data_IF_937343168424
#
_entry.id   IF_937343168424
#
_cell.length_a   1.000
_cell.length_b   1.000
_cell.length_c   1.000
_cell.angle_alpha   90.00
_cell.angle_beta   90.00
_cell.angle_gamma   90.00
#
_symmetry.space_group_name_H-M   'P 1'
#
loop_
_entity.id
_entity.type
_entity.pdbx_description
1 polymer ?
#
# COMPACT_ATOMS: atom_id res chain seq x y z
N UNK A 1 1.99 -8.75 9.89
CA UNK A 1 2.46 -8.80 8.53
C UNK A 1 2.11 -8.06 7.50
N UNK A 2 3.37 -7.00 7.53
CA UNK A 2 3.20 -6.20 5.61
C UNK A 2 2.65 -7.06 4.88
N UNK A 3 1.90 -6.26 4.42
CA UNK A 3 0.68 -7.17 3.09
C UNK A 3 1.54 -6.09 1.56
N UNK A 4 1.62 -5.10 2.04
CA UNK A 4 2.21 -4.20 0.61
C UNK A 4 3.41 -4.06 0.72
N UNK A 5 3.46 -3.51 -0.53
CA UNK A 5 5.85 -3.64 -0.54
C UNK A 5 5.69 -2.98 -1.59
N UNK A 6 7.03 -1.98 -1.88
CA UNK A 6 7.42 -1.40 -2.91
C UNK A 6 8.10 -2.28 -3.55
N UNK A 7 8.35 -2.33 -5.26
CA UNK A 7 9.00 -3.13 -6.03
C UNK A 7 9.62 -2.57 -7.37
N UNK A 8 10.53 -2.62 -7.74
CA UNK A 8 10.63 -1.74 -9.30
C UNK A 8 10.69 -2.96 -10.42
N UNK A 9 9.76 -2.71 -11.50
CA UNK A 9 9.22 -3.40 -12.46
C UNK A 9 10.18 -2.66 -13.43
N UNK A 10 11.38 -4.25 -14.11
CA UNK A 10 12.27 -3.40 -14.57
C UNK A 10 11.44 -3.96 -16.40
N UNK A 11 11.10 -4.78 -16.50
CA UNK A 11 10.17 -4.64 -17.97
C UNK A 11 9.68 -3.40 -18.26
N UNK A 12 8.65 -2.55 -17.35
CA UNK A 12 7.88 -1.35 -17.41
C UNK A 12 8.53 -0.28 -16.90
N UNK A 13 9.92 -0.22 -16.34
CA UNK A 13 10.29 0.70 -15.79
C UNK A 13 9.65 1.57 -15.01
N UNK A 14 9.14 0.73 -13.95
CA UNK A 14 7.76 1.92 -13.08
C UNK A 14 8.71 1.23 -11.77
N UNK A 15 8.52 1.88 -10.90
CA UNK A 15 8.18 1.74 -9.19
C UNK A 15 6.49 1.17 -9.28
N UNK A 16 6.10 -0.03 -8.03
CA UNK A 16 4.92 -0.58 -8.39
C UNK A 16 4.83 -0.97 -6.49
N UNK A 17 3.34 -0.65 -6.46
CA UNK A 17 2.79 -1.03 -5.42
C UNK A 17 2.62 -2.24 -5.36
N UNK A 18 3.11 -3.29 -4.46
CA UNK A 18 2.27 -4.63 -4.90
C UNK A 18 1.17 -4.97 -4.00
N UNK A 19 0.53 -5.64 -3.86
CA UNK A 19 0.04 -6.39 -2.85
C UNK A 19 0.48 -8.12 -2.99
N UNK A 20 0.58 -8.51 -1.54
CA UNK A 20 1.63 -10.32 -1.56
C UNK A 20 0.67 -10.84 -1.04
N UNK A 21 -0.51 -10.26 -0.59
CA UNK A 21 -1.57 -11.35 -0.39
C UNK A 21 -2.49 -11.75 -2.00
N UNK A 22 -2.92 -10.58 -2.26
CA UNK A 22 -3.56 -11.11 -4.17
C UNK A 22 -2.73 -11.11 -5.54
N UNK A 23 -1.29 -11.13 -5.01
CA UNK A 23 -0.19 -11.54 -6.19
C UNK A 23 -0.69 -10.08 -7.03
N UNK A 24 -1.02 -9.12 -6.93
CA UNK A 24 -1.26 -8.09 -7.92
C UNK A 24 -1.08 -6.58 -7.88
N UNK A 25 -0.23 -6.00 -8.86
CA UNK A 25 0.15 -4.68 -8.53
C UNK A 25 -1.34 -3.88 -8.69
N UNK A 26 -1.46 -2.87 -7.18
CA UNK A 26 -2.32 -1.83 -7.13
C UNK A 26 -2.24 -0.52 -7.59
N UNK A 27 -0.74 -0.42 -8.06
CA UNK A 27 -0.87 1.12 -8.53
C UNK A 27 1.04 0.47 -8.68
N UNK A 28 1.42 2.07 -9.89
CA UNK A 28 2.47 1.93 -10.67
C UNK A 28 2.91 3.55 -10.75
N UNK A 29 4.34 3.39 -10.64
CA UNK A 29 4.59 5.07 -11.02
C UNK A 29 5.54 4.78 -12.15
N UNK A 30 5.79 5.07 -13.38
CA UNK A 30 6.51 5.31 -14.57
C UNK A 30 7.63 6.22 -13.85
N UNK A 31 9.01 5.72 -14.24
CA UNK A 31 10.30 6.51 -14.18
C UNK A 31 10.91 6.70 -15.61
N UNK A 32 10.72 5.62 -16.36
CA UNK A 32 10.96 5.54 -17.78
C UNK A 32 12.79 5.99 -18.38
N UNK A 33 13.42 4.97 -17.24
CA UNK A 33 14.99 5.89 -17.49
C UNK A 33 15.42 6.97 -16.80
N UNK A 34 14.43 7.56 -16.42
CA UNK A 34 14.92 8.61 -15.80
C UNK A 34 15.11 8.50 -14.18
N UNK A 35 16.29 8.90 -14.02
CA UNK A 35 17.10 8.25 -12.84
C UNK A 35 16.67 9.15 -11.45
N UNK A 36 16.30 10.26 -11.93
CA UNK A 36 15.71 11.57 -10.85
C UNK A 36 14.47 11.00 -10.54
N UNK A 37 13.30 10.99 -11.73
CA UNK A 37 12.14 10.15 -11.37
C UNK A 37 12.53 8.98 -10.54
N UNK A 38 12.95 8.23 -11.13
CA UNK A 38 13.27 6.79 -10.14
C UNK A 38 13.02 6.68 -8.69
N UNK A 39 13.75 7.88 -8.35
CA UNK A 39 14.02 8.16 -6.69
C UNK A 39 12.98 8.75 -6.70
N UNK A 40 11.96 9.47 -7.16
CA UNK A 40 10.77 9.52 -6.56
C UNK A 40 9.47 8.91 -6.38
N UNK A 41 9.52 7.89 -7.65
CA UNK A 41 8.45 6.58 -7.55
C UNK A 41 8.81 5.93 -6.92
N UNK A 42 9.90 5.97 -6.19
CA UNK A 42 10.61 4.87 -5.05
C UNK A 42 10.14 5.08 -3.79
N UNK A 43 10.54 6.72 -3.68
CA UNK A 43 9.76 7.15 -2.42
C UNK A 43 8.13 7.14 -2.24
N UNK A 44 7.54 7.49 -3.50
CA UNK A 44 5.98 7.31 -4.02
C UNK A 44 5.54 6.02 -3.30
N UNK A 45 6.02 5.14 -3.63
CA UNK A 45 5.62 3.78 -4.04
C UNK A 45 5.68 3.56 -2.50
N UNK A 46 7.23 3.63 -1.85
CA UNK A 46 7.31 3.02 -0.46
C UNK A 46 6.34 3.74 0.65
N UNK A 47 6.11 5.24 0.44
CA UNK A 47 4.64 5.99 1.10
C UNK A 47 3.40 5.42 1.11
N UNK A 48 3.54 4.97 -0.15
CA UNK A 48 2.17 4.33 -0.42
C UNK A 48 1.48 2.99 0.22
N UNK A 49 2.41 2.05 -0.27
CA UNK A 49 2.75 0.77 0.97
C UNK A 49 2.66 0.78 1.95
N UNK A 50 3.39 1.75 2.67
CA UNK A 50 3.19 2.51 4.15
C UNK A 50 2.01 2.67 4.24
N UNK A 51 1.15 3.79 4.08
CA UNK A 51 -0.12 3.78 3.85
C UNK A 51 -1.18 2.67 4.18
N UNK A 52 -0.94 1.86 2.90
CA UNK A 52 -2.00 1.05 2.88
C UNK A 52 -1.58 -0.05 3.96
N UNK A 53 -0.72 -0.24 4.07
CA UNK A 53 -0.33 -1.37 5.40
C UNK A 53 -1.27 -0.58 6.58
N UNK A 54 -0.72 0.79 6.92
CA UNK A 54 -1.45 0.81 8.12
C UNK A 54 -3.10 0.54 8.42
N UNK A 55 -3.83 1.44 6.69
CA UNK A 55 -4.99 1.20 6.67
C UNK A 55 -5.72 -0.03 6.70
N UNK A 56 -4.61 -0.72 6.69
CA UNK A 56 -5.26 -2.78 6.61
C UNK A 56 -5.12 -3.44 7.85
N UNK A 57 -4.26 -2.62 8.70
CA UNK A 57 -4.06 -2.92 10.10
C UNK A 57 -5.21 -2.06 11.10
N UNK A 58 -5.34 -0.92 10.04
CA UNK A 58 -6.97 -0.55 11.44
C UNK A 58 -7.70 -0.77 10.85
N UNK A 59 -7.84 -2.35 10.91
CA UNK A 59 -9.43 -2.54 11.10
C UNK A 59 -10.45 -2.14 12.64
N UNK A 60 -11.14 -1.04 12.34
CA UNK A 60 -12.03 -0.92 13.88
C UNK A 60 -12.56 -1.95 14.02
N UNK A 61 -12.00 -3.02 15.11
CA UNK A 61 -13.06 -3.91 15.76
C UNK A 61 -14.14 -3.47 15.86
N UNK A 62 -15.63 -4.21 14.65
CA UNK A 62 -16.60 -3.56 15.34
C UNK A 62 -16.97 -4.50 16.34
N UNK A 63 -17.63 -3.74 17.70
CA UNK A 63 -18.65 -3.64 18.56
C UNK A 63 -18.33 -4.88 19.81
N UNK A 64 -19.45 -4.65 20.87
CA UNK A 64 -20.23 -4.67 21.09
C UNK A 64 -21.09 -3.98 21.30
N UNK A 65 -22.85 -3.65 20.55
CA UNK A 65 -23.63 -3.35 21.03
C UNK A 65 -24.13 -3.39 22.73
N UNK A 66 -23.71 -2.05 23.49
CA UNK A 66 -24.07 -2.24 25.45
C UNK A 66 -25.71 -1.56 24.76
N UNK A 67 -26.73 -2.56 24.20
CA UNK A 67 -28.25 -1.70 24.65
C UNK A 67 -28.23 -2.23 25.90
N UNK A 68 -27.95 -1.47 26.93
CA UNK A 68 -28.96 -1.18 28.63
C UNK A 68 -29.11 -0.14 28.54
N UNK A 69 -30.24 0.07 28.63
CA UNK A 69 -31.32 1.46 29.40
C UNK A 69 -31.62 1.35 30.14
N UNK A 70 -31.36 1.50 31.68
CA UNK A 70 -32.23 1.71 32.78
C UNK A 70 -33.24 1.89 32.80
N UNK A 71 -34.08 0.65 33.59
CA UNK A 71 -35.83 1.54 33.93
C UNK A 71 -35.72 2.77 35.07
#
# INVERSE_FOLDING_TARGET
MTRYCARYNVDDGCWEVFDTQTQTTVESFSCRNDDELRHYAEHRALAHAIRLNQSAGSTPASAPGDGTAPD
#
